data_IF_250302027208
#
_entry.id   IF_250302027208
#
_cell.length_a   1.000
_cell.length_b   1.000
_cell.length_c   1.000
_cell.angle_alpha   90.00
_cell.angle_beta   90.00
_cell.angle_gamma   90.00
#
_symmetry.space_group_name_H-M   'P 1'
#
loop_
_entity.id
_entity.type
_entity.pdbx_description
1 polymer ?
#
# COMPACT_ATOMS: atom_id res chain seq x y z
N UNK A 1 -17.32 6.89 -32.41
CA UNK A 1 -16.22 8.60 -31.67
C UNK A 1 -14.82 7.50 -32.57
N UNK A 2 -14.24 7.30 -33.85
CA UNK A 2 -13.15 6.91 -34.06
C UNK A 2 -11.92 8.06 -33.61
N UNK A 3 -11.17 7.37 -32.52
CA UNK A 3 -9.66 8.87 -32.05
C UNK A 3 -8.89 7.96 -32.68
N UNK A 4 -8.98 8.93 -33.82
CA UNK A 4 -7.24 9.17 -34.02
C UNK A 4 -6.26 9.72 -33.16
N UNK A 5 -5.35 9.45 -32.60
CA UNK A 5 -4.52 9.93 -31.85
C UNK A 5 -3.65 10.84 -33.31
N UNK A 6 -3.85 11.76 -33.38
CA UNK A 6 -2.57 13.15 -34.14
C UNK A 6 -1.37 12.96 -32.74
N UNK A 7 -0.29 12.03 -32.92
CA UNK A 7 1.05 11.97 -33.04
C UNK A 7 1.47 13.88 -32.82
N UNK A 8 1.78 14.49 -32.05
CA UNK A 8 1.99 15.49 -32.26
C UNK A 8 3.62 15.41 -32.02
N UNK A 9 4.19 15.91 -33.67
CA UNK A 9 5.30 15.78 -33.91
C UNK A 9 6.39 16.73 -32.91
N UNK A 10 7.83 16.55 -32.34
CA UNK A 10 8.67 17.43 -32.08
C UNK A 10 8.99 18.92 -33.02
N UNK A 11 8.67 18.94 -34.01
CA UNK A 11 8.50 20.02 -34.74
C UNK A 11 7.52 21.01 -35.19
N UNK A 12 6.57 20.21 -34.39
CA UNK A 12 5.21 21.50 -34.21
C UNK A 12 4.90 21.81 -32.67
N UNK A 13 6.02 21.01 -31.68
CA UNK A 13 6.49 21.73 -30.91
C UNK A 13 6.75 23.04 -30.44
N UNK A 14 8.30 23.09 -31.74
CA UNK A 14 9.27 23.65 -32.07
C UNK A 14 8.49 25.09 -32.61
N UNK A 15 7.69 24.79 -33.17
CA UNK A 15 6.87 26.01 -33.90
C UNK A 15 5.87 26.87 -33.18
N UNK A 16 5.53 26.38 -31.94
CA UNK A 16 4.77 27.08 -31.06
C UNK A 16 5.42 27.81 -30.67
N UNK A 17 7.00 27.01 -29.89
CA UNK A 17 7.43 27.75 -29.05
C UNK A 17 8.22 29.60 -29.78
N UNK A 18 8.70 29.11 -31.25
CA UNK A 18 8.98 29.56 -32.08
C UNK A 18 7.80 31.30 -32.01
N UNK A 19 6.46 30.80 -32.50
CA UNK A 19 5.64 31.88 -32.72
C UNK A 19 5.21 32.61 -30.97
N UNK A 20 5.56 31.64 -30.12
CA UNK A 20 5.47 32.58 -28.61
C UNK A 20 6.68 33.72 -28.66
N UNK A 21 7.56 33.53 -29.45
CA UNK A 21 8.83 34.62 -29.12
C UNK A 21 10.11 33.97 -28.49
N UNK A 22 10.10 32.55 -28.26
CA UNK A 22 11.15 31.92 -27.93
C UNK A 22 11.92 31.39 -28.51
N UNK A 23 13.59 31.38 -28.72
CA UNK A 23 14.15 30.29 -30.01
C UNK A 23 13.93 28.93 -28.81
N UNK A 24 13.75 28.27 -30.10
CA UNK A 24 13.79 26.91 -29.45
C UNK A 24 14.51 26.01 -30.25
N UNK A 25 15.63 24.98 -29.79
CA UNK A 25 16.53 23.84 -30.68
C UNK A 25 16.52 23.01 -30.19
N UNK A 26 15.61 22.07 -30.92
CA UNK A 26 16.02 20.74 -30.52
C UNK A 26 17.47 19.68 -30.44
N UNK A 27 17.71 19.85 -29.10
CA UNK A 27 19.48 19.36 -28.70
C UNK A 27 19.31 17.85 -29.63
N UNK A 28 18.48 16.98 -29.01
CA UNK A 28 18.84 15.48 -29.59
C UNK A 28 17.74 15.39 -30.35
N UNK A 29 18.09 14.64 -31.74
CA UNK A 29 16.96 13.69 -32.36
C UNK A 29 16.77 12.46 -31.56
N UNK A 30 16.13 11.76 -30.71
CA UNK A 30 15.92 10.26 -30.47
C UNK A 30 16.47 9.58 -31.70
N UNK A 31 17.66 9.57 -31.61
CA UNK A 31 17.83 8.25 -33.01
C UNK A 31 16.97 6.52 -32.42
N UNK A 32 16.25 6.60 -33.14
CA UNK A 32 15.10 5.06 -33.36
C UNK A 32 16.12 4.53 -33.41
N UNK A 33 16.10 3.30 -32.14
CA UNK A 33 17.40 2.00 -32.53
C UNK A 33 16.77 1.78 -33.77
N UNK A 34 17.84 1.42 -34.94
CA UNK A 34 17.97 0.80 -36.26
C UNK A 34 17.46 -1.21 -35.27
N UNK A 35 16.37 -1.50 -35.33
CA UNK A 35 16.21 -2.62 -35.83
C UNK A 35 16.60 -3.29 -37.12
N UNK A 36 17.71 -4.11 -36.75
CA UNK A 36 18.54 -4.93 -37.94
C UNK A 36 17.76 -5.53 -39.00
N UNK A 37 17.89 -5.96 -39.72
CA UNK A 37 16.78 -6.84 -40.39
C UNK A 37 16.44 -8.10 -39.98
N UNK A 38 15.49 -8.38 -39.81
CA UNK A 38 14.51 -9.21 -39.09
C UNK A 38 15.16 -10.76 -40.50
N UNK A 39 15.70 -11.71 -40.08
CA UNK A 39 15.70 -12.64 -40.96
C UNK A 39 14.28 -13.43 -40.78
N UNK A 40 13.62 -13.44 -42.13
CA UNK A 40 12.00 -13.34 -42.98
C UNK A 40 12.13 -15.12 -42.58
N UNK A 41 13.15 -15.72 -42.67
CA UNK A 41 13.20 -17.29 -43.13
C UNK A 41 12.97 -18.02 -41.05
N UNK A 42 12.68 -17.43 -40.10
CA UNK A 42 12.02 -17.81 -38.64
C UNK A 42 11.00 -17.84 -38.70
N UNK A 43 9.80 -16.95 -39.59
CA UNK A 43 8.71 -16.89 -39.63
C UNK A 43 7.34 -17.66 -39.74
N UNK A 44 8.23 -19.13 -40.40
CA UNK A 44 7.21 -19.97 -41.27
C UNK A 44 6.54 -20.96 -40.18
N UNK A 45 7.16 -21.36 -39.53
CA UNK A 45 6.68 -22.72 -38.75
C UNK A 45 6.54 -22.26 -36.98
N UNK A 46 5.71 -22.02 -36.69
CA UNK A 46 4.66 -22.46 -35.81
C UNK A 46 3.40 -21.15 -35.25
N UNK A 47 2.35 -21.83 -34.94
CA UNK A 47 1.14 -21.81 -35.23
C UNK A 47 0.77 -20.63 -34.07
N UNK A 48 0.33 -19.34 -34.74
CA UNK A 48 -0.28 -18.64 -34.12
C UNK A 48 -1.53 -18.29 -33.13
N UNK A 49 -1.83 -18.85 -32.23
CA UNK A 49 -3.11 -18.22 -31.28
C UNK A 49 -3.06 -17.20 -30.00
N UNK A 50 -2.90 -16.31 -30.07
CA UNK A 50 -4.11 -15.57 -29.20
C UNK A 50 -4.15 -15.59 -27.71
N UNK A 51 -3.56 -14.80 -26.73
CA UNK A 51 -3.99 -13.31 -26.82
C UNK A 51 -3.44 -12.70 -25.51
N UNK A 52 -2.56 -11.09 -25.68
CA UNK A 52 -2.57 -10.11 -24.86
C UNK A 52 -1.81 -10.65 -23.45
N UNK A 53 -0.24 -10.53 -23.50
CA UNK A 53 -0.01 -8.74 -23.69
C UNK A 53 -0.42 -7.81 -22.50
N UNK A 54 0.76 -7.41 -22.00
CA UNK A 54 2.19 -7.56 -22.00
C UNK A 54 2.65 -7.05 -20.70
N UNK A 55 3.69 -8.10 -20.09
CA UNK A 55 5.03 -7.64 -19.53
C UNK A 55 5.50 -6.00 -19.65
N UNK A 56 5.55 -5.21 -18.59
CA UNK A 56 6.63 -3.98 -19.04
C UNK A 56 8.23 -4.55 -18.74
N UNK A 57 9.17 -5.41 -19.17
CA UNK A 57 9.83 -5.62 -18.19
C UNK A 57 11.38 -4.32 -19.40
N UNK A 58 11.31 -3.07 -17.81
CA UNK A 58 12.06 -2.37 -18.23
C UNK A 58 12.56 -1.61 -16.80
N UNK A 59 13.94 -1.71 -17.24
CA UNK A 59 15.19 -1.13 -16.44
C UNK A 59 14.46 -0.33 -15.41
N UNK A 60 14.97 -1.22 -14.12
CA UNK A 60 15.25 -0.16 -12.85
C UNK A 60 16.07 0.90 -12.80
N UNK A 61 15.57 2.30 -12.97
CA UNK A 61 16.98 3.21 -12.13
C UNK A 61 16.12 3.54 -10.63
N UNK A 62 16.64 3.27 -9.51
CA UNK A 62 15.92 3.36 -8.19
C UNK A 62 15.24 4.55 -8.22
N UNK A 63 13.29 4.24 -7.69
CA UNK A 63 12.33 4.65 -8.00
C UNK A 63 12.10 4.01 -6.96
N UNK A 64 11.61 5.52 -6.00
CA UNK A 64 10.78 5.46 -4.47
C UNK A 64 9.79 4.75 -4.74
N UNK A 65 9.25 4.10 -5.80
CA UNK A 65 7.70 3.49 -5.68
C UNK A 65 7.84 2.19 -5.57
N UNK A 66 6.79 1.68 -4.25
CA UNK A 66 6.90 -0.03 -4.37
C UNK A 66 5.42 -0.35 -5.30
N UNK A 67 5.61 -1.50 -5.64
CA UNK A 67 4.25 -2.27 -6.11
C UNK A 67 3.80 -3.33 -5.11
N UNK A 68 2.45 -3.02 -4.75
CA UNK A 68 1.84 -3.92 -3.57
C UNK A 68 0.84 -4.25 -4.59
N UNK A 69 0.38 -5.75 -4.29
CA UNK A 69 -0.77 -6.86 -4.85
C UNK A 69 -2.10 -7.12 -4.35
N UNK A 70 -3.20 -6.56 -4.25
CA UNK A 70 -4.25 -6.64 -3.27
C UNK A 70 -5.49 -7.39 -3.88
N UNK A 71 -5.97 -8.57 -2.33
CA UNK A 71 -6.70 -9.39 -2.81
C UNK A 71 -8.28 -8.81 -2.32
N UNK A 72 -9.38 -8.81 -3.15
CA UNK A 72 -10.18 -7.61 -3.20
C UNK A 72 -11.69 -8.61 -3.10
N UNK A 73 -11.97 -9.02 -2.20
CA UNK A 73 -13.34 -9.75 -2.04
C UNK A 73 -14.36 -8.58 -1.99
N UNK A 74 -15.46 -8.90 -2.41
CA UNK A 74 -16.80 -8.46 -2.86
C UNK A 74 -16.81 -7.67 -4.44
N UNK A 75 -15.68 -7.57 -5.07
CA UNK A 75 -15.98 -6.52 -6.43
C UNK A 75 -16.49 -7.76 -7.31
N UNK A 76 -18.22 -7.38 -7.47
CA UNK A 76 -18.93 -8.27 -8.48
C UNK A 76 -19.47 -7.57 -9.81
N UNK A 77 -18.90 -6.63 -9.89
CA UNK A 77 -19.41 -5.56 -11.54
C UNK A 77 -18.36 -4.91 -11.79
N UNK A 78 -18.25 -4.62 -13.21
CA UNK A 78 -17.12 -3.11 -14.01
C UNK A 78 -16.78 -1.98 -13.05
N UNK A 79 -18.37 -2.18 -12.62
CA UNK A 79 -18.47 -0.36 -12.09
C UNK A 79 -17.79 -0.18 -10.42
N UNK A 80 -18.09 -1.37 -9.84
CA UNK A 80 -16.73 -1.46 -8.62
C UNK A 80 -14.88 -1.63 -9.08
N UNK A 81 -14.63 -1.88 -10.17
CA UNK A 81 -13.12 -1.65 -10.30
C UNK A 81 -12.88 -0.14 -10.95
N UNK A 82 -13.91 0.57 -11.73
CA UNK A 82 -13.80 1.72 -12.25
C UNK A 82 -13.90 3.13 -11.45
N UNK A 83 -14.95 2.52 -10.05
CA UNK A 83 -15.03 3.02 -8.56
C UNK A 83 -13.55 3.29 -7.78
N UNK A 84 -13.01 1.98 -7.63
CA UNK A 84 -11.51 1.29 -6.73
C UNK A 84 -11.03 2.40 -7.41
N UNK A 85 -10.53 2.01 -8.96
CA UNK A 85 -9.41 2.61 -9.72
C UNK A 85 -9.26 4.13 -9.57
N UNK A 86 -10.87 4.89 -9.94
CA UNK A 86 -10.67 6.25 -9.67
C UNK A 86 -10.41 6.79 -8.19
N UNK A 87 -11.17 6.23 -7.46
CA UNK A 87 -10.84 6.65 -6.04
C UNK A 87 -9.16 6.49 -5.34
N UNK A 88 -8.89 5.12 -5.96
CA UNK A 88 -6.96 5.35 -5.44
C UNK A 88 -6.22 6.25 -6.38
N UNK A 89 -6.91 6.31 -8.05
CA UNK A 89 -5.73 7.82 -9.02
C UNK A 89 -6.33 8.42 -8.14
N UNK A 90 -7.35 9.27 -7.88
CA UNK A 90 -7.16 10.94 -6.97
C UNK A 90 -6.09 10.97 -5.93
N UNK A 91 -5.51 9.89 -5.42
CA UNK A 91 -4.10 9.74 -4.18
C UNK A 91 -2.98 10.16 -4.39
N UNK A 92 -2.73 11.23 -4.21
CA UNK A 92 -1.29 12.21 -4.85
C UNK A 92 -0.30 11.11 -4.82
N UNK A 93 -0.29 10.05 -3.77
CA UNK A 93 0.78 8.81 -3.46
C UNK A 93 0.67 7.85 -4.33
N UNK A 94 -0.69 7.89 -5.24
CA UNK A 94 0.05 6.65 -5.91
C UNK A 94 0.17 7.26 -7.48
N UNK A 95 1.13 6.38 -8.21
CA UNK A 95 1.70 6.23 -9.44
C UNK A 95 0.45 6.06 -10.53
N UNK A 96 0.37 4.48 -9.83
CA UNK A 96 -0.22 3.72 -11.52
C UNK A 96 -1.38 2.60 -10.33
N UNK A 97 -2.14 2.43 -10.90
CA UNK A 97 -3.28 1.32 -10.67
C UNK A 97 -3.53 0.23 -11.82
N UNK A 98 -4.09 -0.94 -11.52
CA UNK A 98 -4.81 -1.87 -12.33
C UNK A 98 -5.52 -2.74 -11.50
N UNK A 99 -6.52 -2.70 -12.14
CA UNK A 99 -7.07 -3.94 -10.82
C UNK A 99 -8.47 -4.81 -12.50
N UNK A 100 -7.81 -6.22 -11.67
CA UNK A 100 -8.22 -7.15 -12.15
C UNK A 100 -9.53 -8.09 -12.13
N UNK A 101 -10.79 -8.49 -11.97
CA UNK A 101 -11.71 -8.53 -12.06
C UNK A 101 -11.87 -10.31 -11.58
N UNK A 102 -10.93 -11.18 -12.70
CA UNK A 102 -10.88 -12.31 -13.36
C UNK A 102 -9.80 -12.90 -12.06
N UNK A 103 -8.61 -12.00 -11.70
CA UNK A 103 -8.41 -12.68 -10.53
C UNK A 103 -8.50 -12.17 -9.42
N UNK A 104 -9.44 -11.01 -9.48
CA UNK A 104 -10.13 -10.69 -8.42
C UNK A 104 -8.97 -9.65 -7.00
N UNK A 105 -8.10 -8.96 -7.94
CA UNK A 105 -6.93 -8.41 -7.18
C UNK A 105 -6.78 -7.35 -8.59
N UNK A 106 -5.98 -5.74 -6.91
CA UNK A 106 -5.72 -5.17 -7.88
C UNK A 106 -4.19 -5.21 -7.08
N UNK A 107 -3.38 -4.12 -8.59
CA UNK A 107 -2.04 -3.96 -8.70
C UNK A 107 -2.10 -2.71 -8.52
N UNK A 108 -1.07 -1.69 -7.34
CA UNK A 108 -1.04 -0.57 -7.08
C UNK A 108 0.70 -0.52 -7.08
N UNK A 109 0.92 0.81 -7.75
CA UNK A 109 2.43 1.39 -7.72
C UNK A 109 2.25 2.52 -6.85
N UNK A 110 2.81 2.49 -5.56
CA UNK A 110 2.78 3.68 -4.61
C UNK A 110 4.32 4.15 -4.24
N UNK A 111 4.55 5.16 -4.09
CA UNK A 111 5.57 5.74 -3.31
C UNK A 111 5.44 5.16 -1.88
N UNK A 112 6.68 4.39 -1.68
CA UNK A 112 6.49 3.63 -0.01
C UNK A 112 7.16 4.35 1.13
N UNK A 113 7.60 5.82 0.69
CA UNK A 113 8.35 6.98 1.66
C UNK A 113 7.11 7.81 2.02
N UNK A 114 5.71 7.89 1.52
CA UNK A 114 4.81 8.57 1.54
C UNK A 114 3.63 8.09 2.80
N UNK A 115 3.45 6.45 2.31
CA UNK A 115 2.36 5.63 2.27
C UNK A 115 2.72 4.34 2.37
N UNK A 116 2.22 3.81 3.39
CA UNK A 116 1.83 2.38 3.58
C UNK A 116 1.40 1.64 2.75
N UNK A 117 1.52 0.31 3.01
CA UNK A 117 0.36 -0.90 2.25
C UNK A 117 -0.71 -0.92 3.20
N UNK A 118 -0.91 -0.71 4.06
CA UNK A 118 -1.77 -0.85 5.01
C UNK A 118 -2.88 0.17 4.94
N UNK A 119 -2.34 1.77 4.84
CA UNK A 119 -3.05 2.71 4.29
C UNK A 119 -4.16 2.71 3.34
N UNK A 120 -2.83 1.90 1.99
CA UNK A 120 -3.91 1.90 0.66
C UNK A 120 -4.81 0.79 0.61
N UNK A 121 -4.98 -0.20 1.65
CA UNK A 121 -5.47 -1.25 1.59
C UNK A 121 -7.09 -0.62 2.80
N UNK A 122 -6.94 0.19 3.61
CA UNK A 122 -8.01 1.14 4.53
C UNK A 122 -8.60 1.94 3.47
N UNK A 123 -8.41 2.56 2.40
CA UNK A 123 -8.68 3.34 1.30
C UNK A 123 -9.54 2.93 0.41
N UNK A 124 -8.77 1.53 -0.23
CA UNK A 124 -9.94 0.51 -0.66
C UNK A 124 -11.23 0.11 0.03
N UNK A 125 -10.92 -0.17 1.62
CA UNK A 125 -12.00 -0.92 1.86
C UNK A 125 -13.29 0.41 2.31
N UNK A 126 -12.67 1.81 2.60
CA UNK A 126 -13.22 2.70 2.58
C UNK A 126 -13.94 3.36 1.76
N UNK A 127 -14.07 2.71 0.36
CA UNK A 127 -14.07 3.00 -1.53
C UNK A 127 -15.83 2.46 -0.78
N UNK A 128 -17.23 3.66 -1.37
CA UNK A 128 -18.64 3.45 -1.06
C UNK A 128 -19.29 2.88 -2.32
N UNK A 129 -20.00 1.94 -2.63
CA UNK A 129 -20.58 1.46 -1.39
C UNK A 129 -20.39 0.27 -0.41
N UNK A 130 -19.08 -0.10 -0.35
CA UNK A 130 -18.29 0.15 0.19
C UNK A 130 -18.93 -1.43 1.73
N UNK A 131 -18.37 -2.47 1.37
CA UNK A 131 -18.01 -3.48 1.29
C UNK A 131 -16.59 -4.71 1.55
N UNK A 132 -16.14 -4.13 0.91
CA UNK A 132 -14.95 -4.74 0.21
C UNK A 132 -13.98 -5.26 1.09
N UNK A 133 -13.71 -6.64 1.10
CA UNK A 133 -12.24 -7.54 2.23
C UNK A 133 -10.80 -7.03 1.60
N UNK A 134 -10.39 -6.32 1.82
CA UNK A 134 -9.19 -6.95 1.02
C UNK A 134 -7.98 -7.27 1.58
N UNK A 135 -7.09 -7.90 1.26
CA UNK A 135 -5.95 -8.83 2.02
C UNK A 135 -4.69 -8.22 0.86
N UNK A 136 -3.18 -7.89 1.70
CA UNK A 136 -2.54 -7.75 1.46
C UNK A 136 -1.81 -8.86 0.72
N UNK A 137 -1.18 -9.49 -0.98
CA UNK A 137 -0.14 -10.31 -1.23
C UNK A 137 0.64 -9.92 -1.73
N UNK A 138 1.68 -9.23 -0.91
CA UNK A 138 3.12 -9.03 -1.46
C UNK A 138 3.91 -10.32 -0.93
N UNK A 139 4.61 -10.37 -2.66
CA UNK A 139 5.14 -11.85 -3.04
C UNK A 139 6.84 -11.48 -1.81
N UNK A 140 6.69 -10.92 -0.93
CA UNK A 140 7.72 -11.42 0.07
C UNK A 140 7.16 -12.16 1.62
N UNK A 141 7.69 -13.25 1.69
CA UNK A 141 7.37 -13.73 2.90
C UNK A 141 6.41 -13.59 4.47
N UNK A 142 5.32 -14.19 4.46
CA UNK A 142 5.07 -15.00 6.09
C UNK A 142 5.11 -14.43 6.96
N UNK A 143 4.12 -13.99 8.01
CA UNK A 143 3.36 -15.06 8.47
C UNK A 143 2.01 -14.68 8.59
N UNK A 144 1.13 -15.61 8.45
CA UNK A 144 -0.07 -15.91 8.25
C UNK A 144 -0.44 -16.55 9.81
N UNK A 145 -1.56 -15.24 10.33
CA UNK A 145 -2.50 -16.03 10.98
C UNK A 145 -3.33 -15.62 11.11
N UNK A 146 -4.72 -16.09 10.43
CA UNK A 146 -6.03 -16.07 11.13
C UNK A 146 -6.63 -17.68 11.17
N UNK A 147 -7.25 -17.92 11.68
CA UNK A 147 -8.83 -18.75 11.50
C UNK A 147 -9.72 -17.79 11.96
N UNK A 148 -10.93 -17.57 11.46
CA UNK A 148 -11.81 -16.77 12.03
C UNK A 148 -12.96 -17.24 13.18
N UNK A 149 -13.21 -16.49 13.98
CA UNK A 149 -15.04 -16.82 14.28
C UNK A 149 -15.49 -15.82 15.10
N UNK A 150 -16.59 -15.38 15.12
CA UNK A 150 -17.68 -15.13 15.59
C UNK A 150 -17.97 -13.22 16.52
N UNK A 151 -18.70 -12.75 16.38
CA UNK A 151 -19.39 -11.25 16.53
C UNK A 151 -19.77 -10.81 17.33
N UNK A 152 -19.16 -9.71 17.44
CA UNK A 152 -19.84 -8.48 18.07
C UNK A 152 -19.02 -8.49 19.73
N UNK A 153 -18.78 -7.58 19.90
CA UNK A 153 -19.05 -5.74 20.17
C UNK A 153 -18.72 -4.79 20.03
N UNK A 154 -18.98 -3.96 19.51
CA UNK A 154 -18.95 -2.38 19.67
C UNK A 154 -17.97 -1.49 19.35
N UNK A 155 -18.14 -0.75 18.58
CA UNK A 155 -17.58 0.66 17.59
C UNK A 155 -16.30 1.68 18.93
N UNK A 156 -15.49 1.94 18.83
CA UNK A 156 -15.85 3.70 18.33
C UNK A 156 -15.10 4.25 17.66
N UNK A 157 -15.95 5.45 16.87
CA UNK A 157 -15.06 6.05 16.17
C UNK A 157 -14.26 6.49 16.37
N UNK A 158 -13.13 6.54 15.87
CA UNK A 158 -11.66 7.56 16.04
C UNK A 158 -11.68 8.53 14.28
N UNK A 159 -11.74 9.40 13.89
CA UNK A 159 -11.61 10.73 13.80
C UNK A 159 -9.65 10.88 13.79
N UNK A 160 -9.49 11.12 12.61
CA UNK A 160 -7.92 11.53 12.23
C UNK A 160 -7.47 12.37 13.27
N UNK A 161 -6.34 12.12 14.01
CA UNK A 161 -5.22 12.71 14.65
C UNK A 161 -3.85 11.98 15.10
N UNK A 162 -3.22 12.25 14.12
CA UNK A 162 -1.88 11.22 14.77
C UNK A 162 -2.07 11.86 16.26
N UNK A 163 -1.34 10.81 17.27
CA UNK A 163 -0.90 10.63 18.76
C UNK A 163 0.66 10.30 17.89
N UNK A 164 1.48 11.26 18.44
CA UNK A 164 2.87 11.17 18.62
C UNK A 164 2.86 9.48 19.91
N UNK A 165 2.34 8.82 19.62
CA UNK A 165 2.03 7.52 20.49
C UNK A 165 3.43 6.28 19.96
N UNK A 166 3.73 5.85 21.01
CA UNK A 166 5.00 4.71 20.53
C UNK A 166 4.46 3.49 20.91
N UNK A 167 4.77 2.23 20.50
CA UNK A 167 4.23 1.10 20.74
C UNK A 167 5.45 0.23 21.62
N UNK A 168 5.73 -0.20 22.56
CA UNK A 168 6.70 -1.37 22.95
C UNK A 168 6.16 -2.43 23.59
N UNK A 169 7.16 -3.74 23.56
CA UNK A 169 6.40 -4.64 24.12
C UNK A 169 7.82 -4.83 25.30
N UNK A 170 7.07 -5.04 26.74
CA UNK A 170 7.91 -5.61 27.71
C UNK A 170 7.55 -6.91 28.10
N UNK A 171 9.17 -7.78 28.01
CA UNK A 171 8.43 -9.36 28.51
C UNK A 171 8.48 -9.11 30.26
N UNK A 172 7.37 -9.64 30.71
CA UNK A 172 7.13 -9.81 32.06
C UNK A 172 7.37 -11.26 32.36
N UNK A 173 8.48 -11.74 33.34
CA UNK A 173 8.38 -13.08 34.08
C UNK A 173 7.61 -13.01 34.91
N UNK A 174 7.30 -13.89 35.84
CA UNK A 174 6.60 -14.34 37.24
C UNK A 174 4.98 -14.13 36.77
N UNK A 175 4.36 -13.29 35.91
CA UNK A 175 2.93 -13.69 35.80
C UNK A 175 2.24 -15.04 35.73
N UNK A 176 1.59 -15.59 37.18
CA UNK A 176 0.90 -17.11 36.74
C UNK A 176 -0.29 -17.17 36.55
N UNK A 177 -1.57 -15.60 37.27
CA UNK A 177 -2.70 -15.84 37.05
C UNK A 177 -3.17 -14.65 36.16
N UNK A 178 -4.64 -14.52 35.51
CA UNK A 178 -4.94 -13.50 34.71
C UNK A 178 -5.31 -12.51 36.12
N UNK A 179 -5.35 -12.46 37.29
CA UNK A 179 -5.32 -11.59 37.99
C UNK A 179 -3.93 -10.50 38.38
N UNK A 180 -2.55 -11.45 38.10
CA UNK A 180 -1.38 -10.91 37.80
C UNK A 180 -1.85 -9.54 36.96
N UNK A 181 -2.28 -10.29 35.74
CA UNK A 181 -2.37 -9.41 34.22
C UNK A 181 -3.35 -8.19 34.62
N UNK A 182 -4.68 -8.07 35.61
CA UNK A 182 -5.34 -7.10 35.33
C UNK A 182 -4.79 -6.27 36.53
N UNK A 183 -3.81 -6.32 37.58
CA UNK A 183 -3.32 -5.79 38.68
C UNK A 183 -1.96 -5.02 37.84
N UNK A 184 -1.27 -5.57 36.25
CA UNK A 184 -0.38 -4.63 36.02
C UNK A 184 -0.56 -3.61 34.78
N UNK A 185 -1.97 -4.48 34.13
CA UNK A 185 -2.72 -3.24 32.80
C UNK A 185 -3.37 -2.25 34.30
N UNK A 186 -4.08 -2.61 34.73
CA UNK A 186 -4.58 -1.22 35.92
C UNK A 186 -3.39 -0.14 36.67
N UNK A 187 -2.06 -0.64 36.92
CA UNK A 187 -1.04 -0.17 37.16
C UNK A 187 -0.67 0.98 36.36
N UNK A 188 -0.28 0.21 35.21
CA UNK A 188 0.51 0.86 34.18
C UNK A 188 -0.71 1.59 33.67
N UNK A 189 -1.93 1.65 33.41
CA UNK A 189 -2.61 2.42 32.86
C UNK A 189 -3.22 3.70 33.24
N UNK A 190 -2.73 3.53 34.68
CA UNK A 190 -2.33 5.01 35.78
C UNK A 190 -1.81 5.97 35.41
N UNK A 191 -0.57 5.35 34.93
CA UNK A 191 0.32 5.97 34.84
C UNK A 191 0.58 7.24 33.83
N UNK A 192 1.47 8.28 34.21
CA UNK A 192 1.27 9.26 33.08
C UNK A 192 1.64 9.07 31.58
N UNK A 193 1.58 9.73 30.79
CA UNK A 193 1.50 9.57 29.69
C UNK A 193 1.78 7.48 28.90
N UNK A 194 0.56 6.98 29.65
CA UNK A 194 0.81 5.97 29.15
C UNK A 194 -0.91 5.86 28.37
N UNK A 195 -1.36 5.36 27.31
CA UNK A 195 -2.59 5.46 26.67
C UNK A 195 -3.07 4.12 26.28
N UNK A 196 -3.01 3.04 26.53
CA UNK A 196 -3.06 2.09 26.49
C UNK A 196 -2.02 0.95 26.42
N UNK A 197 -2.63 -0.40 27.83
CA UNK A 197 -1.58 -1.49 27.88
C UNK A 197 -2.31 -2.92 27.25
N UNK A 198 -1.43 -3.84 27.08
CA UNK A 198 -2.36 -5.19 26.81
C UNK A 198 -1.40 -6.06 27.50
N UNK A 199 -1.64 -6.97 28.11
CA UNK A 199 -0.88 -7.88 28.82
C UNK A 199 -1.07 -8.96 28.28
N UNK A 200 -0.18 -10.21 27.78
CA UNK A 200 -0.38 -11.68 27.30
C UNK A 200 0.13 -12.27 28.20
N UNK A 201 -0.50 -13.39 28.80
CA UNK A 201 -0.05 -14.05 29.00
C UNK A 201 0.73 -15.60 29.15
N UNK A 202 -0.01 -15.52 27.78
CA UNK A 202 0.66 -16.58 26.26
C UNK A 202 1.81 -16.09 25.90
N UNK A 203 2.03 -14.98 25.62
CA UNK A 203 3.54 -14.37 25.38
C UNK A 203 4.11 -13.97 26.70
N UNK A 204 3.92 -14.13 27.82
CA UNK A 204 4.77 -13.48 28.46
C UNK A 204 5.09 -12.55 28.74
N UNK A 205 4.30 -11.37 28.01
CA UNK A 205 4.84 -9.70 27.73
C UNK A 205 3.81 -9.09 27.70
N UNK A 206 3.97 -7.74 28.05
CA UNK A 206 2.56 -6.68 27.61
C UNK A 206 3.18 -5.53 26.79
N UNK A 207 1.87 -5.49 25.54
CA UNK A 207 2.70 -4.78 24.94
C UNK A 207 1.78 -3.07 25.25
N UNK A 208 2.85 -2.10 25.32
CA UNK A 208 2.17 -0.57 25.94
C UNK A 208 2.72 0.35 24.82
N UNK A 209 1.41 1.26 24.61
CA UNK A 209 1.05 2.19 24.35
C UNK A 209 1.44 3.46 24.87
N UNK A 210 2.75 4.25 24.52
CA UNK A 210 2.80 5.60 25.30
C UNK A 210 3.22 7.02 24.71
N UNK A 211 3.06 7.88 25.40
CA UNK A 211 3.97 9.40 24.51
C UNK A 211 4.93 9.06 24.62
N UNK A 212 6.35 9.31 24.08
CA UNK A 212 7.89 9.26 24.40
C UNK A 212 8.16 10.44 24.70
N UNK A 213 7.43 11.60 24.56
CA UNK A 213 7.81 12.94 25.07
C UNK A 213 7.60 12.65 27.14
N UNK A 214 6.79 11.96 27.36
CA UNK A 214 6.38 12.08 28.80
C UNK A 214 6.62 10.70 29.78
N UNK A 215 6.90 9.73 28.66
CA UNK A 215 7.29 8.37 29.85
C UNK A 215 8.25 7.98 28.67
N UNK A 216 9.08 7.21 29.32
CA UNK A 216 10.78 6.62 28.99
C UNK A 216 9.88 4.89 29.11
N UNK A 217 10.38 3.77 27.89
CA UNK A 217 10.52 2.74 28.23
C UNK A 217 11.04 1.84 29.57
N UNK A 218 12.07 2.70 30.28
CA UNK A 218 12.71 2.07 31.30
C UNK A 218 11.68 3.07 32.35
N UNK A 219 11.27 3.62 32.51
CA UNK A 219 10.49 3.96 33.14
C UNK A 219 9.27 3.20 33.31
N UNK A 220 8.45 2.79 32.16
CA UNK A 220 7.78 1.75 32.24
C UNK A 220 8.00 0.19 32.77
N UNK A 221 9.43 -0.36 32.15
CA UNK A 221 9.99 -1.25 32.97
C UNK A 221 9.60 -1.07 34.52
N UNK A 222 9.91 -0.15 35.15
CA UNK A 222 10.34 0.46 36.43
C UNK A 222 9.41 0.28 37.40
N UNK A 223 8.62 0.83 36.65
CA UNK A 223 7.05 0.44 37.44
C UNK A 223 5.96 -1.08 37.50
N UNK A 224 6.59 -1.65 36.46
CA UNK A 224 6.40 -3.09 36.45
C UNK A 224 6.86 -3.73 37.32
N UNK A 225 8.03 -3.82 37.62
CA UNK A 225 9.22 -4.09 38.69
C UNK A 225 8.70 -3.96 40.36
N UNK A 226 7.77 -2.66 40.76
CA UNK A 226 7.60 -2.47 41.79
C UNK A 226 6.13 -2.82 42.16
#
# INVERSE_FOLDING_TARGET
VVYQPHLITGEEIKKQIEAAGFPAFIKKQPKYPKLGAIDIERLKNTPVKSSEGSQPRSLACADDYSTAVFTIDGMHCKSCVSNIESALSTLQYVSSIAVSLENRSAVVKYNAKLVTPEALRKAIEAVPPGQYRVSITSGADSTSNSPSSSCLQKLPLNVVSQPLTQETVINIDGMTCNSCVQSIEGFISKKAGVKSILVSLANSNGTVEYDPLVTSPETLRKAIED
#
